data_IF_713731685533
#
_entry.id   IF_713731685533
#
_cell.length_a   1.000
_cell.length_b   1.000
_cell.length_c   1.000
_cell.angle_alpha   90.00
_cell.angle_beta   90.00
_cell.angle_gamma   90.00
#
_symmetry.space_group_name_H-M   'P 1'
#
loop_
_entity.id
_entity.type
_entity.pdbx_description
1 polymer ?
#
# COMPACT_ATOMS: atom_id res chain seq x y z
N UNK A 1 -0.24 -20.51 -12.46
CA UNK A 1 -0.65 -19.92 -11.26
C UNK A 1 -1.35 -18.72 -11.42
N UNK A 2 -2.64 -18.75 -10.60
CA UNK A 2 -3.50 -17.57 -10.89
C UNK A 2 -3.35 -16.22 -9.95
N UNK A 3 -2.42 -15.55 -10.13
CA UNK A 3 -1.64 -14.07 -9.87
C UNK A 3 -3.04 -13.78 -9.29
N UNK A 4 -4.32 -13.68 -9.34
CA UNK A 4 -5.47 -13.06 -8.31
C UNK A 4 -5.29 -13.82 -7.05
N UNK A 5 -5.01 -15.07 -7.30
CA UNK A 5 -5.57 -15.64 -6.13
C UNK A 5 -4.03 -15.75 -5.11
N UNK A 6 -2.43 -15.88 -5.46
CA UNK A 6 -1.36 -15.48 -5.23
C UNK A 6 -1.71 -14.03 -4.18
N UNK A 7 -2.28 -13.23 -5.30
CA UNK A 7 -1.97 -11.46 -4.65
C UNK A 7 -2.99 -11.70 -2.86
N UNK A 8 -4.12 -12.28 -3.16
CA UNK A 8 -5.18 -12.74 -2.32
C UNK A 8 -4.63 -13.53 -1.28
N UNK A 9 -3.89 -14.16 -0.90
CA UNK A 9 -3.09 -14.68 0.23
C UNK A 9 -2.32 -13.85 0.43
N UNK A 10 -1.01 -13.00 -0.02
CA UNK A 10 -0.12 -12.02 -0.01
C UNK A 10 -1.13 -11.24 1.08
N UNK A 11 -2.31 -10.82 0.62
CA UNK A 11 -3.11 -9.77 1.29
C UNK A 11 -3.26 -10.01 2.63
N UNK A 12 -4.33 -10.84 2.88
CA UNK A 12 -4.09 -11.66 4.26
C UNK A 12 -2.70 -11.94 5.15
N UNK A 13 -1.84 -12.36 4.43
CA UNK A 13 -0.59 -12.17 5.25
C UNK A 13 -0.69 -10.86 5.71
N UNK A 14 -0.07 -9.80 4.74
CA UNK A 14 -0.55 -8.36 5.49
C UNK A 14 -1.33 -8.13 6.30
N UNK A 15 -2.10 -8.07 6.53
CA UNK A 15 -3.03 -7.82 7.21
C UNK A 15 -3.14 -8.30 8.52
N UNK A 16 -2.21 -9.70 8.59
CA UNK A 16 -2.00 -10.44 10.12
C UNK A 16 -0.93 -10.15 10.35
N UNK A 17 0.03 -9.51 9.59
CA UNK A 17 1.88 -9.29 10.00
C UNK A 17 1.36 -8.33 11.51
N UNK A 18 2.56 -8.78 12.09
CA UNK A 18 2.19 -8.25 13.36
C UNK A 18 4.04 -7.93 14.04
N UNK A 19 5.04 -7.70 13.16
CA UNK A 19 6.30 -7.85 12.77
C UNK A 19 7.26 -6.60 13.79
N UNK A 20 6.54 -5.85 13.71
CA UNK A 20 7.32 -4.14 13.83
C UNK A 20 6.09 -3.33 14.69
N UNK A 21 6.63 -2.49 15.53
CA UNK A 21 5.54 -1.39 16.35
C UNK A 21 4.67 -0.93 15.65
N UNK A 22 4.93 -0.40 14.15
CA UNK A 22 3.87 0.26 13.62
C UNK A 22 2.57 -0.45 13.51
N UNK A 23 2.66 -1.79 13.89
CA UNK A 23 1.35 -2.17 13.75
C UNK A 23 0.37 -2.25 14.61
N UNK A 24 0.97 -1.79 16.32
CA UNK A 24 0.56 -1.28 17.47
C UNK A 24 -0.30 0.16 17.49
N UNK A 25 0.48 0.78 16.88
CA UNK A 25 -0.11 2.53 16.41
C UNK A 25 -1.03 2.57 15.39
N UNK A 26 -1.16 1.55 13.98
CA UNK A 26 -1.80 1.84 12.90
C UNK A 26 -3.47 1.10 13.28
N UNK A 27 -4.50 1.94 12.45
CA UNK A 27 -5.94 0.88 12.23
C UNK A 27 -5.97 -0.31 11.84
N UNK A 28 -5.25 -0.51 10.93
CA UNK A 28 -4.99 -1.56 9.70
C UNK A 28 -3.88 -1.66 9.03
N UNK A 29 -3.12 -2.72 8.18
CA UNK A 29 -2.22 -2.60 7.55
C UNK A 29 -3.35 -2.73 6.37
N UNK A 30 -2.25 -2.20 5.25
CA UNK A 30 -3.03 -1.17 4.41
C UNK A 30 -1.94 -2.24 2.88
N UNK A 31 -2.55 -3.23 2.10
CA UNK A 31 -1.81 -4.13 1.35
C UNK A 31 -1.91 -3.19 0.01
N UNK A 32 -1.14 -3.42 -1.23
CA UNK A 32 -1.64 -3.54 -2.22
C UNK A 32 -2.65 -3.32 -3.08
N UNK A 33 -3.13 -1.97 -4.02
CA UNK A 33 -4.56 -2.84 -4.82
C UNK A 33 -4.18 -2.20 -6.08
N UNK A 34 -5.71 -2.64 -7.28
CA UNK A 34 -5.21 -2.53 -8.90
C UNK A 34 -5.22 -3.75 -9.08
N UNK A 35 -4.95 -4.12 -10.54
CA UNK A 35 -4.43 -5.26 -11.01
C UNK A 35 -3.63 -6.06 -11.07
N UNK A 36 -3.62 -7.76 -10.75
CA UNK A 36 -2.91 -8.24 -10.63
C UNK A 36 -2.17 -8.55 -11.72
N UNK A 37 -2.27 -8.50 -12.87
CA UNK A 37 -1.68 -8.24 -14.46
C UNK A 37 -1.84 -6.99 -14.74
N UNK A 38 -0.93 -5.89 -13.73
CA UNK A 38 -1.01 -4.86 -14.45
C UNK A 38 0.45 -4.53 -14.91
N UNK A 39 0.91 -3.68 -15.80
CA UNK A 39 2.38 -3.25 -16.32
C UNK A 39 3.04 -2.66 -15.56
N UNK A 40 2.32 -1.76 -15.01
CA UNK A 40 2.58 -0.49 -13.85
C UNK A 40 2.69 -0.57 -12.77
N UNK A 41 3.62 -0.42 -11.84
CA UNK A 41 3.37 -0.81 -10.26
C UNK A 41 3.92 1.00 -9.98
N UNK A 42 3.06 1.62 -8.97
CA UNK A 42 3.38 2.58 -8.16
C UNK A 42 3.66 2.50 -6.90
N UNK A 43 4.90 2.77 -6.21
CA UNK A 43 4.74 2.36 -4.49
C UNK A 43 5.37 3.76 -4.23
N UNK A 44 4.71 4.34 -3.02
CA UNK A 44 4.84 5.15 -2.25
C UNK A 44 5.29 4.65 -0.79
N UNK A 45 5.67 5.65 -0.11
CA UNK A 45 6.46 5.34 1.22
C UNK A 45 5.91 4.72 2.16
N UNK A 46 4.75 5.28 2.80
CA UNK A 46 3.89 4.60 3.77
C UNK A 46 2.13 4.89 3.68
N UNK A 47 1.40 4.85 4.54
CA UNK A 47 0.00 4.66 4.65
C UNK A 47 -0.22 5.91 5.03
N UNK A 48 -1.07 6.79 4.74
CA UNK A 48 -1.50 8.25 5.30
C UNK A 48 -2.49 7.63 6.33
N UNK A 49 -3.31 9.12 6.81
CA UNK A 49 -4.62 8.53 7.60
C UNK A 49 -5.48 8.32 7.10
N UNK A 50 -5.82 8.44 5.90
CA UNK A 50 -6.94 8.02 5.32
C UNK A 50 -6.97 6.47 4.74
N UNK A 51 -5.48 6.05 4.28
CA UNK A 51 -5.23 5.16 4.33
C UNK A 51 -5.55 3.80 5.05
N UNK A 52 -4.82 4.24 6.14
CA UNK A 52 -4.93 3.53 7.65
C UNK A 52 -6.41 3.45 7.72
N UNK A 53 -7.14 4.46 7.62
CA UNK A 53 -8.63 4.38 8.35
C UNK A 53 -9.89 3.31 6.93
N UNK A 54 -9.25 3.38 5.67
CA UNK A 54 -10.15 2.81 4.54
C UNK A 54 -9.36 1.44 3.87
N UNK A 55 -7.94 0.99 4.97
CA UNK A 55 -7.46 -0.06 3.78
C UNK A 55 -6.98 0.11 2.99
N UNK A 56 -7.05 1.13 1.99
CA UNK A 56 -6.61 1.23 0.68
C UNK A 56 -5.73 2.00 0.52
N UNK A 57 -4.75 2.07 -0.26
CA UNK A 57 -3.38 3.01 -0.81
C UNK A 57 -3.69 4.20 -1.63
N UNK A 58 -3.81 5.06 -1.67
CA UNK A 58 -3.84 6.36 -2.20
C UNK A 58 -5.02 6.79 -2.17
N UNK A 59 -5.69 7.29 -1.13
CA UNK A 59 -7.81 7.45 -0.83
C UNK A 59 -6.73 9.39 -0.30
N UNK A 60 -6.28 9.78 -0.14
CA UNK A 60 -5.96 10.82 0.03
C UNK A 60 -5.44 12.12 -0.64
N UNK A 61 -4.90 13.00 -0.55
CA UNK A 61 -4.72 14.07 -1.71
C UNK A 61 -3.54 13.94 -2.71
N UNK A 62 -2.74 13.11 -1.96
CA UNK A 62 -1.70 12.18 -2.98
C UNK A 62 -2.28 11.47 -3.90
N UNK A 63 -3.30 10.41 -3.54
CA UNK A 63 -3.68 10.03 -4.73
C UNK A 63 -4.90 10.63 -5.34
N UNK A 64 -5.64 11.29 -5.39
CA UNK A 64 -5.93 12.28 -6.17
C UNK A 64 -5.03 12.83 -7.32
N UNK A 65 -4.01 13.44 -6.89
CA UNK A 65 -3.22 13.91 -7.90
C UNK A 65 -2.74 12.58 -9.10
N UNK A 66 -2.39 11.38 -8.06
CA UNK A 66 -1.72 10.54 -8.98
C UNK A 66 -2.97 9.85 -9.72
N UNK A 67 -4.05 9.77 -9.46
CA UNK A 67 -5.10 10.26 -10.61
C UNK A 67 -5.21 10.91 -11.53
N UNK A 68 -5.20 11.98 -11.39
CA UNK A 68 -5.19 12.94 -12.49
C UNK A 68 -4.18 12.53 -13.39
N UNK A 69 -2.78 12.33 -12.82
CA UNK A 69 -1.60 12.19 -14.01
C UNK A 69 -1.85 10.92 -14.29
N UNK A 70 -2.53 9.91 -13.65
CA UNK A 70 -2.84 8.53 -14.62
C UNK A 70 -3.84 9.21 -16.16
N UNK A 71 -4.78 9.80 -15.65
CA UNK A 71 -5.93 10.06 -16.49
C UNK A 71 -5.00 10.59 -17.88
N UNK A 72 -3.84 11.58 -17.69
CA UNK A 72 -3.26 12.29 -18.78
C UNK A 72 -2.66 11.13 -19.43
N UNK A 73 -2.09 10.35 -19.46
CA UNK A 73 -1.85 8.95 -19.93
C UNK A 73 -2.71 7.56 -20.16
N UNK A 74 -3.99 8.35 -20.24
CA UNK A 74 -4.97 7.20 -20.43
C UNK A 74 -5.47 5.92 -19.55
N UNK A 75 -4.53 6.29 -18.64
CA UNK A 75 -4.57 4.82 -17.44
C UNK A 75 -5.59 5.48 -16.02
N UNK A 76 -6.44 4.33 -16.19
CA UNK A 76 -7.12 4.42 -14.59
C UNK A 76 -6.56 3.85 -13.37
N UNK A 77 -7.00 3.59 -11.95
CA UNK A 77 -6.45 2.78 -10.71
C UNK A 77 -6.58 1.17 -11.16
N UNK A 78 -7.35 0.88 -11.78
CA UNK A 78 -7.74 -0.53 -12.53
C UNK A 78 -6.80 -1.33 -13.50
N UNK A 79 -6.40 -0.28 -14.14
CA UNK A 79 -5.11 -0.88 -14.83
C UNK A 79 -3.79 -0.53 -14.61
N UNK A 80 -3.72 -0.36 -13.48
CA UNK A 80 -2.61 0.00 -12.32
C UNK A 80 -2.43 -1.24 -10.95
N UNK A 81 -0.73 -1.28 -10.21
CA UNK A 81 -1.30 -1.66 -9.32
C UNK A 81 -0.20 -0.60 -8.10
N UNK A 82 -1.24 -0.24 -6.59
CA UNK A 82 -0.79 0.55 -6.23
C UNK A 82 -0.38 0.02 -4.75
N UNK A 83 0.84 0.31 -3.97
CA UNK A 83 0.96 0.05 -2.77
C UNK A 83 2.20 0.91 -2.58
N UNK A 84 2.16 0.63 -0.86
CA UNK A 84 3.36 1.47 -0.51
C UNK A 84 4.28 0.27 0.03
N UNK A 85 5.88 0.83 0.24
CA UNK A 85 6.85 0.11 0.80
C UNK A 85 6.44 -0.46 1.92
N UNK A 86 5.86 0.90 2.78
CA UNK A 86 5.64 0.31 4.66
C UNK A 86 3.99 0.05 4.17
N UNK A 87 3.36 -1.08 5.26
CA UNK A 87 2.25 -1.35 4.80
C UNK A 87 1.06 -0.76 6.29
N UNK A 88 1.97 0.02 7.06
CA UNK A 88 1.26 0.38 8.33
C UNK A 88 1.46 1.69 8.40
N UNK A 89 0.39 2.47 9.01
CA UNK A 89 0.71 4.26 8.89
C UNK A 89 2.03 4.18 10.08
N UNK A 90 3.08 4.84 9.87
CA UNK A 90 3.47 5.52 11.38
C UNK A 90 3.02 6.32 12.24
N UNK A 91 3.13 6.33 13.16
CA UNK A 91 2.25 7.54 14.26
C UNK A 91 2.20 9.06 13.36
N UNK A 92 1.39 10.15 13.48
CA UNK A 92 1.59 10.98 13.19
C UNK A 92 2.12 11.66 11.69
N UNK A 93 1.56 10.46 11.14
CA UNK A 93 2.59 10.16 9.40
C UNK A 93 4.02 10.68 9.64
N UNK A 94 4.94 10.42 10.73
CA UNK A 94 6.18 10.42 10.22
C UNK A 94 6.95 9.44 9.48
N UNK A 95 8.14 9.71 8.93
CA UNK A 95 8.84 8.95 8.01
C UNK A 95 9.05 7.96 8.72
N UNK A 96 8.89 6.54 8.00
CA UNK A 96 9.21 5.10 8.91
C UNK A 96 10.62 5.13 8.89
N UNK A 97 11.06 4.59 10.66
CA UNK A 97 12.41 3.91 10.75
C UNK A 97 13.18 3.02 10.05
N UNK A 98 14.58 3.18 9.72
CA UNK A 98 15.03 2.10 9.36
C UNK A 98 14.95 0.59 9.87
N UNK A 99 14.61 0.20 10.44
CA UNK A 99 13.97 -0.72 11.51
C UNK A 99 12.89 -1.20 10.37
N UNK A 100 11.70 -0.40 10.52
CA UNK A 100 10.62 -0.63 9.82
C UNK A 100 10.47 -1.01 8.73
N UNK A 101 11.42 0.09 7.77
CA UNK A 101 11.71 -0.39 6.67
C UNK A 101 12.28 -2.11 6.11
N UNK A 102 13.27 -2.07 7.02
CA UNK A 102 13.96 -3.64 6.41
C UNK A 102 12.92 -4.90 7.44
N UNK A 103 11.88 -4.54 8.46
CA UNK A 103 11.24 -5.32 8.69
C UNK A 103 10.29 -5.69 7.54
N UNK A 104 9.86 -4.85 7.03
CA UNK A 104 8.39 -4.24 5.99
C UNK A 104 8.90 -4.73 4.51
N UNK A 105 9.85 -5.15 4.16
CA UNK A 105 10.65 -5.20 3.00
C UNK A 105 10.48 -6.57 2.46
N UNK A 106 10.08 -7.46 3.19
CA UNK A 106 9.63 -8.79 2.81
C UNK A 106 8.30 -8.93 1.85
N UNK A 107 7.13 -7.74 2.23
CA UNK A 107 6.07 -7.22 1.53
C UNK A 107 6.52 -6.79 -0.26
N UNK A 108 7.45 -6.36 -0.45
CA UNK A 108 7.45 -5.60 -1.50
C UNK A 108 8.46 -6.55 -2.73
#
# INVERSE_FOLDING_TARGET
MNKIVEMKKLNKQMLACRKCALRAECKQAVPGAGSAKAKFMFIGEAPGKKEDESGVPFVGAAGKFLDEMLGIIDLKREDVYIANAIKCRPPHNRDPLPEEKEICRQWL
#
